data_IF_077912346340
#
_entry.id   IF_077912346340
#
_cell.length_a   1.000
_cell.length_b   1.000
_cell.length_c   1.000
_cell.angle_alpha   90.00
_cell.angle_beta   90.00
_cell.angle_gamma   90.00
#
_symmetry.space_group_name_H-M   'P 1'
#
loop_
_entity.id
_entity.type
_entity.pdbx_description
1 polymer ?
#
# COMPACT_ATOMS: atom_id res chain seq x y z
N UNK A 1 12.94 -26.40 -0.61
CA UNK A 1 12.97 -26.32 0.54
C UNK A 1 12.90 -24.89 1.67
N UNK A 2 14.01 -23.88 1.30
CA UNK A 2 14.10 -22.96 1.86
C UNK A 2 12.70 -22.06 1.85
N UNK A 3 12.22 -21.59 1.06
CA UNK A 3 10.92 -20.47 0.62
C UNK A 3 9.82 -21.53 1.81
N UNK A 4 9.44 -22.47 1.36
CA UNK A 4 8.84 -23.42 2.21
C UNK A 4 8.87 -23.98 3.96
N UNK A 5 9.86 -23.60 4.26
CA UNK A 5 10.22 -24.13 5.46
C UNK A 5 10.49 -22.83 5.99
N UNK A 6 10.88 -21.62 5.17
CA UNK A 6 10.58 -20.62 5.68
C UNK A 6 8.68 -19.78 6.32
N UNK A 7 8.11 -20.02 4.91
CA UNK A 7 6.60 -19.52 5.33
C UNK A 7 5.91 -20.49 6.77
N UNK A 8 6.47 -22.18 6.48
CA UNK A 8 5.93 -22.82 7.43
C UNK A 8 6.02 -22.38 9.12
N UNK A 9 7.60 -22.22 9.56
CA UNK A 9 7.85 -21.91 10.30
C UNK A 9 7.29 -20.45 10.99
N UNK A 10 7.64 -19.46 10.33
CA UNK A 10 7.10 -18.45 10.53
C UNK A 10 5.60 -18.14 10.98
N UNK A 11 5.11 -18.81 9.81
CA UNK A 11 3.16 -18.92 9.87
C UNK A 11 3.02 -19.80 11.48
N UNK A 12 3.60 -20.79 11.42
CA UNK A 12 3.23 -21.44 12.59
C UNK A 12 3.88 -20.97 14.09
N UNK A 13 5.09 -20.28 13.93
CA UNK A 13 5.51 -19.01 14.89
C UNK A 13 4.37 -18.34 15.46
N UNK A 14 4.01 -17.59 14.57
CA UNK A 14 3.30 -16.53 15.38
C UNK A 14 1.54 -16.84 14.61
N UNK A 15 0.82 -17.41 15.23
CA UNK A 15 -0.60 -18.03 15.26
C UNK A 15 -1.58 -17.02 15.40
N UNK A 16 -1.12 -15.98 16.17
CA UNK A 16 -2.32 -14.70 16.09
C UNK A 16 -2.21 -13.62 15.78
N UNK A 17 -1.22 -14.00 14.49
CA UNK A 17 -1.36 -13.22 13.17
C UNK A 17 -2.31 -13.00 12.33
N UNK A 18 -3.26 -12.34 12.27
CA UNK A 18 -4.41 -12.65 11.74
C UNK A 18 -4.64 -11.75 9.72
N UNK A 19 -3.72 -11.62 9.56
CA UNK A 19 -3.48 -11.04 8.20
C UNK A 19 -1.60 -10.82 7.31
N UNK A 20 -1.22 -11.98 6.49
CA UNK A 20 -0.06 -12.34 6.18
C UNK A 20 0.24 -11.58 4.71
N UNK A 21 1.41 -10.78 4.64
CA UNK A 21 1.50 -10.28 3.45
C UNK A 21 2.19 -11.16 2.86
N UNK A 22 2.10 -12.40 1.80
CA UNK A 22 3.08 -13.43 1.65
C UNK A 22 3.67 -12.95 0.70
N UNK A 23 3.46 -11.97 -0.37
CA UNK A 23 4.25 -11.65 -1.70
C UNK A 23 4.13 -9.80 -1.12
N UNK A 24 5.20 -9.30 -1.22
CA UNK A 24 5.41 -7.98 -1.25
C UNK A 24 6.21 -7.51 -2.63
N UNK A 25 5.66 -6.66 -3.65
CA UNK A 25 6.30 -6.00 -4.27
C UNK A 25 6.90 -6.85 -5.60
N UNK A 26 6.08 -7.75 -5.97
CA UNK A 26 6.47 -8.29 -7.13
C UNK A 26 6.69 -8.07 -8.28
N UNK A 27 5.93 -6.27 -8.46
CA UNK A 27 5.56 -5.90 -9.80
C UNK A 27 6.52 -5.05 -10.46
N UNK A 28 7.25 -5.03 -11.37
CA UNK A 28 8.25 -3.47 -11.66
C UNK A 28 7.36 -1.78 -12.19
N UNK A 29 7.37 -1.12 -11.21
CA UNK A 29 6.55 -0.22 -11.42
C UNK A 29 6.83 0.91 -13.04
N UNK A 30 7.60 0.79 -13.43
CA UNK A 30 7.74 1.45 -14.59
C UNK A 30 7.31 0.27 -16.00
N UNK A 31 7.43 -0.89 -15.71
CA UNK A 31 7.36 -2.01 -16.82
C UNK A 31 5.91 -2.29 -16.96
N UNK A 32 5.23 -2.51 -15.37
CA UNK A 32 4.24 -3.92 -15.39
C UNK A 32 4.97 -5.05 -15.23
N UNK A 33 5.86 -5.48 -15.33
CA UNK A 33 6.14 -6.81 -15.71
C UNK A 33 6.59 -7.51 -13.93
N UNK A 34 6.97 -8.98 -14.30
CA UNK A 34 7.31 -9.64 -12.85
C UNK A 34 8.62 -9.18 -12.42
N UNK A 35 9.16 -8.86 -10.98
CA UNK A 35 10.39 -8.97 -10.89
C UNK A 35 11.11 -10.30 -10.85
N UNK A 36 11.71 -10.22 -11.09
CA UNK A 36 13.08 -10.94 -11.32
C UNK A 36 14.00 -11.37 -9.77
N UNK A 37 13.84 -12.45 -9.24
CA UNK A 37 14.23 -12.83 -8.51
C UNK A 37 15.27 -13.82 -8.22
N UNK A 38 15.98 -14.09 -6.92
CA UNK A 38 17.32 -15.10 -6.53
C UNK A 38 16.19 -16.68 -6.89
N UNK A 39 14.96 -16.21 -6.48
CA UNK A 39 14.27 -17.34 -6.61
C UNK A 39 13.35 -18.05 -7.83
N UNK A 40 12.91 -16.88 -8.41
CA UNK A 40 12.25 -16.75 -9.52
C UNK A 40 13.35 -17.42 -10.65
N UNK A 41 14.36 -17.26 -10.70
CA UNK A 41 15.69 -17.73 -11.39
C UNK A 41 15.37 -19.01 -11.59
N UNK A 42 15.57 -19.63 -10.13
CA UNK A 42 15.98 -20.79 -9.81
C UNK A 42 14.36 -22.03 -9.43
N UNK A 43 13.26 -21.12 -9.62
CA UNK A 43 12.24 -22.13 -9.64
C UNK A 43 10.89 -22.26 -10.03
N UNK A 44 11.15 -22.03 -11.36
CA UNK A 44 10.29 -21.77 -12.58
C UNK A 44 10.13 -20.40 -13.30
N UNK A 45 10.39 -19.46 -12.48
CA UNK A 45 9.52 -18.12 -12.70
C UNK A 45 9.08 -17.71 -11.65
N UNK A 46 8.44 -16.13 -11.75
CA UNK A 46 8.10 -15.73 -10.44
C UNK A 46 6.84 -16.20 -10.15
N UNK A 47 5.82 -16.04 -11.33
CA UNK A 47 4.30 -17.13 -10.77
C UNK A 47 4.35 -18.24 -10.37
N UNK A 48 5.41 -19.32 -10.18
CA UNK A 48 5.91 -20.38 -9.99
C UNK A 48 6.08 -20.11 -8.36
N UNK A 49 6.79 -19.82 -7.92
CA UNK A 49 7.54 -18.78 -6.60
C UNK A 49 6.52 -18.30 -5.46
N UNK A 50 5.44 -17.62 -6.38
CA UNK A 50 4.51 -16.94 -5.59
C UNK A 50 3.16 -17.63 -5.38
N UNK A 51 3.17 -18.97 -6.36
CA UNK A 51 1.86 -19.71 -6.97
C UNK A 51 2.36 -20.74 -4.94
N UNK A 52 3.42 -21.27 -5.24
CA UNK A 52 4.18 -22.17 -4.26
C UNK A 52 4.09 -21.22 -2.73
N UNK A 53 4.18 -19.75 -2.80
CA UNK A 53 4.50 -18.94 -1.18
C UNK A 53 2.91 -19.35 -1.14
N UNK A 54 1.82 -18.86 -1.77
CA UNK A 54 0.24 -18.80 -0.97
C UNK A 54 -0.03 -20.12 -0.78
N UNK A 55 0.36 -21.08 -1.48
CA UNK A 55 -0.45 -22.50 -0.93
C UNK A 55 0.27 -22.95 0.57
N UNK A 56 1.67 -22.62 0.34
CA UNK A 56 2.16 -22.92 1.64
C UNK A 56 1.95 -21.88 2.58
N UNK A 57 1.59 -20.86 2.68
CA UNK A 57 0.96 -20.16 3.36
C UNK A 57 -0.69 -20.34 4.19
N UNK A 58 -1.32 -20.87 3.24
CA UNK A 58 -2.57 -21.23 3.61
C UNK A 58 -2.73 -22.15 4.07
N UNK A 59 -1.67 -23.53 4.05
CA UNK A 59 -1.44 -24.65 4.74
C UNK A 59 -0.92 -23.98 6.34
N UNK A 60 0.01 -23.53 6.32
CA UNK A 60 0.53 -23.17 7.67
C UNK A 60 -0.54 -22.09 8.85
N UNK A 61 -1.34 -21.48 7.92
CA UNK A 61 -2.00 -20.53 8.36
C UNK A 61 -3.74 -20.26 7.90
N UNK A 62 -4.45 -20.95 7.76
CA UNK A 62 -5.51 -21.58 7.25
C UNK A 62 -6.37 -20.25 8.11
N UNK A 63 -6.28 -19.47 8.74
CA UNK A 63 -7.59 -18.37 9.51
C UNK A 63 -6.58 -17.21 9.29
N UNK A 64 -5.65 -17.08 8.70
CA UNK A 64 -5.63 -15.64 8.53
C UNK A 64 -5.39 -15.13 6.92
N UNK A 65 -5.98 -13.66 7.35
CA UNK A 65 -5.88 -13.67 5.68
C UNK A 65 -4.44 -13.38 4.68
N UNK A 66 -4.70 -14.02 3.55
CA UNK A 66 -3.29 -13.67 2.84
C UNK A 66 -3.25 -12.83 2.34
N UNK A 67 -2.42 -12.11 1.86
CA UNK A 67 -2.47 -10.37 0.88
C UNK A 67 -1.20 -10.57 -0.30
N UNK A 68 -1.52 -10.16 -1.10
CA UNK A 68 -0.32 -9.53 -2.07
C UNK A 68 -0.42 -8.13 -1.62
N UNK A 69 1.17 -7.60 -1.53
CA UNK A 69 1.02 -5.94 -1.07
C UNK A 69 1.96 -5.16 -2.23
N UNK A 70 1.45 -4.00 -2.27
CA UNK A 70 2.49 -3.59 -3.27
C UNK A 70 1.68 -1.69 -3.32
N UNK A 71 3.16 -0.98 -3.75
CA UNK A 71 2.87 0.63 -3.83
C UNK A 71 2.38 0.92 -5.16
N UNK A 72 1.70 0.51 -5.77
CA UNK A 72 0.61 1.19 -6.73
C UNK A 72 -0.03 2.17 -6.34
N UNK A 73 0.13 3.17 -6.84
CA UNK A 73 -0.93 4.24 -6.28
C UNK A 73 -2.06 5.43 -7.88
N UNK A 74 -3.06 6.38 -7.04
CA UNK A 74 -3.18 7.00 -8.17
C UNK A 74 -2.88 8.35 -8.68
N UNK A 75 -0.99 8.73 -8.14
CA UNK A 75 -1.01 9.24 -9.05
C UNK A 75 -0.17 9.21 -10.52
N UNK A 76 0.11 9.95 -11.34
CA UNK A 76 0.67 10.08 -12.78
C UNK A 76 1.91 8.82 -12.93
N UNK A 77 2.12 7.88 -13.54
CA UNK A 77 3.31 7.32 -13.72
C UNK A 77 2.97 5.86 -13.29
N UNK A 78 1.99 5.55 -11.91
CA UNK A 78 1.75 4.35 -11.99
C UNK A 78 0.89 3.43 -12.73
N UNK A 79 0.14 3.60 -14.00
CA UNK A 79 -0.11 3.38 -14.91
C UNK A 79 0.51 1.69 -15.12
N UNK A 80 1.53 1.66 -16.12
CA UNK A 80 2.64 0.76 -15.90
C UNK A 80 2.10 -0.71 -14.81
N UNK A 81 2.53 0.11 -13.66
CA UNK A 81 2.31 -0.53 -12.38
C UNK A 81 0.73 -1.41 -11.60
N UNK A 82 -0.18 -0.50 -11.66
CA UNK A 82 -1.37 -1.08 -11.76
C UNK A 82 -1.73 -1.82 -12.44
N UNK A 83 -1.53 -1.54 -14.38
CA UNK A 83 -1.83 -3.35 -14.79
C UNK A 83 -1.26 -4.18 -14.95
N UNK A 84 0.15 -4.03 -14.50
CA UNK A 84 1.10 -5.19 -13.87
C UNK A 84 0.35 -5.73 -12.68
N UNK A 85 -0.04 -5.51 -11.45
CA UNK A 85 -0.66 -5.70 -10.51
C UNK A 85 -1.94 -6.61 -10.70
N UNK A 86 -2.55 -5.70 -11.55
CA UNK A 86 -4.13 -5.91 -12.22
C UNK A 86 -3.85 -7.49 -12.84
N UNK A 87 -3.35 -7.98 -13.95
CA UNK A 87 -2.85 -9.16 -14.40
C UNK A 87 -1.93 -10.07 -13.62
N UNK A 88 -1.18 -9.85 -12.52
CA UNK A 88 -1.02 -10.76 -11.31
C UNK A 88 -2.24 -11.43 -10.69
N UNK A 89 -3.22 -10.20 -10.16
CA UNK A 89 -4.08 -11.18 -9.11
C UNK A 89 -5.32 -11.62 -10.45
N UNK A 90 -5.51 -11.24 -11.40
CA UNK A 90 -6.27 -12.29 -12.63
C UNK A 90 -5.84 -13.63 -12.59
N UNK A 91 -4.23 -13.68 -12.77
CA UNK A 91 -3.52 -14.78 -12.96
C UNK A 91 -3.50 -15.77 -11.75
N UNK A 92 -3.51 -14.95 -10.22
CA UNK A 92 -3.71 -16.04 -9.50
C UNK A 92 -5.02 -16.31 -9.18
N UNK A 93 -6.05 -15.83 -9.64
CA UNK A 93 -7.37 -16.12 -9.85
C UNK A 93 -7.67 -17.26 -10.45
N UNK A 94 -7.45 -17.51 -12.19
CA UNK A 94 -7.00 -18.04 -13.11
C UNK A 94 -6.15 -19.60 -12.22
N UNK A 95 -5.34 -19.52 -11.87
CA UNK A 95 -4.62 -20.42 -11.42
C UNK A 95 -4.87 -21.18 -9.66
N UNK A 96 -5.76 -20.53 -9.29
CA UNK A 96 -6.59 -20.73 -8.21
C UNK A 96 -5.72 -20.48 -6.92
N UNK A 97 -5.02 -19.85 -6.66
CA UNK A 97 -4.20 -19.16 -5.74
C UNK A 97 -4.75 -18.47 -4.86
N UNK A 98 -4.68 -19.06 -3.22
CA UNK A 98 -5.50 -19.12 -2.32
C UNK A 98 -5.29 -17.64 -1.34
N UNK A 99 -4.91 -16.18 -2.54
CA UNK A 99 -5.30 -14.96 -2.18
C UNK A 99 -6.99 -14.29 -1.91
N UNK A 100 -6.55 -14.02 -0.58
CA UNK A 100 -8.35 -13.14 -0.35
C UNK A 100 -8.12 -11.72 -0.49
N UNK A 101 -6.78 -11.01 0.17
CA UNK A 101 -6.97 -9.59 -0.19
C UNK A 101 -5.87 -9.17 -1.00
N UNK A 102 -5.63 -7.41 -1.45
CA UNK A 102 -4.72 -6.54 -1.70
C UNK A 102 -4.40 -6.06 -0.81
N UNK A 103 -3.08 -6.10 -0.45
CA UNK A 103 -2.72 -4.54 0.36
C UNK A 103 -2.11 -3.75 -0.72
N UNK A 104 -2.45 -2.51 -0.47
CA UNK A 104 -2.10 -1.19 -1.10
C UNK A 104 -1.79 -0.41 0.17
N UNK A 105 -0.17 -0.43 -0.46
CA UNK A 105 0.70 0.55 0.75
C UNK A 105 0.41 1.51 0.78
N UNK A 106 -0.06 2.87 -0.15
CA UNK A 106 -0.78 4.17 -0.10
C UNK A 106 0.65 5.06 0.65
N UNK A 107 1.30 4.78 -0.04
CA UNK A 107 2.35 6.11 0.51
C UNK A 107 1.99 6.77 -0.81
N UNK A 108 1.19 7.82 -0.75
CA UNK A 108 0.64 8.77 -1.33
C UNK A 108 1.37 10.16 -1.66
N UNK A 109 1.05 11.36 -2.47
CA UNK A 109 2.11 11.94 -2.53
C UNK A 109 3.76 11.61 -3.49
N UNK A 110 3.96 10.31 -3.55
CA UNK A 110 5.19 10.09 -3.82
C UNK A 110 5.69 10.27 -5.66
N UNK A 111 4.02 10.77 -6.47
CA UNK A 111 4.47 10.97 -7.90
C UNK A 111 4.61 12.73 -7.48
N UNK A 112 4.55 13.10 -6.93
CA UNK A 112 5.59 14.79 -6.71
C UNK A 112 7.32 14.86 -7.44
N UNK A 113 7.20 14.88 -8.30
CA UNK A 113 8.53 15.15 -8.99
C UNK A 113 9.01 16.56 -8.58
N UNK A 114 10.41 16.69 -8.60
CA UNK A 114 11.03 18.23 -8.36
C UNK A 114 10.32 19.20 -8.67
N UNK A 115 9.33 19.13 -10.07
CA UNK A 115 8.90 20.66 -10.12
C UNK A 115 7.30 20.69 -10.39
N UNK A 116 6.74 19.64 -9.17
CA UNK A 116 5.38 19.66 -9.06
C UNK A 116 5.22 20.97 -7.96
N UNK A 117 3.84 21.02 -8.70
CA UNK A 117 3.47 22.41 -7.11
C UNK A 117 1.82 21.73 -6.92
N UNK A 118 2.18 21.02 -5.78
CA UNK A 118 1.16 20.28 -4.92
C UNK A 118 1.08 18.88 -4.92
N UNK A 119 0.09 18.31 -5.38
CA UNK A 119 -0.24 16.62 -5.59
C UNK A 119 -1.10 16.61 -6.43
N UNK A 120 -0.63 15.59 -7.18
CA UNK A 120 -1.54 15.01 -8.58
C UNK A 120 -2.62 14.16 -8.26
N UNK A 121 -3.41 14.24 -8.78
CA UNK A 121 -4.91 13.50 -8.44
C UNK A 121 -5.35 13.41 -9.65
N UNK A 122 -4.44 13.46 -10.82
CA UNK A 122 -5.53 13.19 -12.18
C UNK A 122 -5.80 11.85 -12.36
N UNK A 123 -5.88 11.03 -11.50
CA UNK A 123 -5.63 9.68 -11.92
C UNK A 123 -6.51 8.59 -11.13
N UNK A 124 -7.41 9.75 -10.41
CA UNK A 124 -8.65 9.39 -9.31
C UNK A 124 -9.65 8.18 -9.44
N UNK A 125 -9.64 8.46 -10.61
CA UNK A 125 -11.07 7.97 -11.68
C UNK A 125 -10.22 6.77 -12.19
N UNK A 126 -9.19 6.69 -12.39
CA UNK A 126 -8.14 5.37 -13.16
C UNK A 126 -8.22 4.19 -11.86
N UNK A 127 -7.92 4.99 -10.67
CA UNK A 127 -7.89 4.32 -9.35
C UNK A 127 -8.74 3.88 -9.02
N UNK A 128 -9.74 4.44 -8.77
CA UNK A 128 -10.99 3.65 -8.81
C UNK A 128 -11.84 2.62 -9.50
N UNK A 129 -11.69 2.90 -10.89
CA UNK A 129 -12.05 1.26 -12.06
C UNK A 129 -10.81 0.48 -11.99
N UNK A 130 -9.29 0.44 -11.10
CA UNK A 130 -8.80 -0.20 -10.67
C UNK A 130 -8.66 -0.97 -9.42
N UNK A 131 -9.30 -0.02 -8.57
CA UNK A 131 -10.51 -1.13 -7.02
C UNK A 131 -11.57 -1.53 -7.75
N UNK A 132 -11.97 -1.12 -8.51
CA UNK A 132 -13.11 -1.64 -8.81
C UNK A 132 -13.00 -3.03 -9.62
N UNK A 133 -12.18 -3.12 -10.10
CA UNK A 133 -11.41 -4.71 -10.65
C UNK A 133 -11.08 -5.75 -9.61
N UNK A 134 -10.09 -5.02 -8.77
CA UNK A 134 -9.87 -6.07 -7.66
C UNK A 134 -10.80 -6.40 -6.70
N UNK A 135 -12.01 -5.28 -6.37
CA UNK A 135 -13.22 -5.57 -5.57
C UNK A 135 -14.14 -6.76 -6.55
N UNK A 136 -14.12 -6.49 -7.53
CA UNK A 136 -15.26 -7.43 -8.74
C UNK A 136 -14.47 -8.71 -9.06
N UNK A 137 -13.23 -9.02 -8.60
CA UNK A 137 -12.52 -10.43 -8.22
C UNK A 137 -12.94 -10.99 -7.14
N UNK A 138 -13.90 -10.14 -6.44
CA UNK A 138 -13.77 -11.43 -4.72
C UNK A 138 -12.92 -10.84 -3.74
N UNK A 139 -11.96 -9.80 -3.85
CA UNK A 139 -10.61 -9.94 -3.16
C UNK A 139 -11.03 -8.76 -2.07
N UNK A 140 -10.71 -8.92 -0.98
CA UNK A 140 -10.98 -7.40 -0.02
C UNK A 140 -9.43 -6.47 0.29
N UNK A 141 -9.78 -5.24 0.69
CA UNK A 141 -8.70 -4.50 0.02
C UNK A 141 -7.86 -4.06 1.49
N UNK A 142 -6.92 -3.76 2.01
CA UNK A 142 -6.39 -3.40 3.10
C UNK A 142 -5.28 -2.21 2.61
N UNK A 143 -5.40 -1.21 3.57
CA UNK A 143 -4.72 0.08 3.84
C UNK A 143 -3.62 -0.44 4.51
N UNK A 144 -1.88 -0.76 4.20
CA UNK A 144 -1.42 -1.11 4.94
C UNK A 144 -0.04 -0.41 5.06
N UNK A 145 0.36 0.87 4.36
CA UNK A 145 1.76 1.54 4.48
C UNK A 145 1.12 3.10 4.57
N UNK A 146 0.04 3.53 5.08
CA UNK A 146 -0.22 4.91 4.66
C UNK A 146 0.52 5.74 5.18
N UNK A 147 0.91 6.82 4.69
CA UNK A 147 1.77 7.99 4.61
C UNK A 147 1.47 8.80 3.70
N UNK A 148 1.47 10.48 3.57
CA UNK A 148 1.73 11.13 2.43
C UNK A 148 2.28 12.11 2.92
N UNK A 149 3.68 11.67 1.56
CA UNK A 149 4.67 12.40 0.86
C UNK A 149 4.58 13.88 0.73
N UNK A 150 5.38 14.62 1.57
CA UNK A 150 4.76 16.43 1.29
C UNK A 150 5.98 17.32 0.56
N UNK A 151 6.99 16.28 0.22
CA UNK A 151 7.61 16.67 -1.01
C UNK A 151 7.03 18.32 -1.84
N UNK A 152 8.22 19.16 -2.18
CA UNK A 152 7.74 20.25 -2.72
C UNK A 152 6.55 20.97 -2.19
N UNK A 153 5.66 20.66 -1.75
CA UNK A 153 4.95 21.50 -0.59
C UNK A 153 5.50 22.84 -0.39
N UNK A 154 5.03 24.00 -0.10
CA UNK A 154 5.86 25.14 0.32
C UNK A 154 5.88 24.94 1.89
N UNK A 155 7.16 25.77 1.74
CA UNK A 155 7.87 25.71 3.07
C UNK A 155 6.95 25.75 5.02
N UNK A 156 5.74 26.60 4.49
CA UNK A 156 5.07 27.19 5.62
C UNK A 156 4.36 26.11 6.01
N UNK A 157 4.53 25.46 7.47
CA UNK A 157 4.34 24.65 8.29
C UNK A 157 2.49 24.48 8.23
N UNK A 158 1.77 25.37 8.38
CA UNK A 158 -0.08 24.91 8.44
C UNK A 158 -0.14 24.95 6.74
N UNK A 159 0.26 25.55 6.15
CA UNK A 159 -0.26 25.33 5.28
C UNK A 159 0.16 24.24 4.16
N UNK A 160 0.93 23.22 4.86
CA UNK A 160 1.75 21.89 4.35
C UNK A 160 0.97 21.11 5.07
N UNK A 161 0.61 21.03 6.43
CA UNK A 161 -0.24 20.71 6.66
C UNK A 161 -1.65 19.80 6.66
N UNK A 162 -2.42 21.57 6.28
CA UNK A 162 -3.57 21.49 5.55
C UNK A 162 -3.40 21.29 4.02
N UNK A 163 -2.42 20.90 3.54
CA UNK A 163 -2.98 20.41 2.22
C UNK A 163 -2.46 18.68 2.48
N UNK A 164 -1.39 18.47 3.35
CA UNK A 164 -1.51 16.97 3.68
C UNK A 164 -2.50 16.17 4.31
N UNK A 165 -3.31 16.96 4.85
CA UNK A 165 -4.86 16.75 5.84
C UNK A 165 -5.84 16.46 4.27
N UNK A 166 -5.44 17.60 3.71
CA UNK A 166 -6.70 17.12 2.57
C UNK A 166 -6.29 16.52 1.26
N UNK A 167 -5.40 15.39 0.71
CA UNK A 167 -5.18 14.89 0.15
C UNK A 167 -5.37 13.43 1.07
N UNK A 168 -4.99 13.41 2.31
CA UNK A 168 -4.98 11.88 3.36
C UNK A 168 -6.87 11.89 3.49
N UNK A 169 -7.15 12.48 3.58
CA UNK A 169 -9.06 12.94 4.03
C UNK A 169 -8.98 12.71 2.39
N UNK A 170 -9.32 13.38 1.68
CA UNK A 170 -9.98 12.57 0.30
C UNK A 170 -9.69 10.76 -0.29
N UNK A 171 -8.31 11.31 -0.34
CA UNK A 171 -7.91 9.37 -0.50
C UNK A 171 -8.70 8.25 0.48
N UNK A 172 -9.01 8.57 1.80
CA UNK A 172 -9.13 8.14 2.91
C UNK A 172 -11.00 7.69 2.52
N UNK A 173 -11.37 8.92 2.24
CA UNK A 173 -13.00 8.97 1.61
C UNK A 173 -13.36 8.33 0.71
N UNK A 174 -12.40 7.81 -0.32
CA UNK A 174 -12.76 7.29 -1.37
C UNK A 174 -12.82 5.71 -1.21
N UNK A 175 -10.91 5.78 -0.31
CA UNK A 175 -11.08 3.82 -0.37
C UNK A 175 -11.81 3.52 0.21
N UNK A 176 -12.22 4.50 1.28
CA UNK A 176 -13.39 3.79 2.52
C UNK A 176 -14.44 3.57 1.66
N UNK A 177 -14.85 4.15 0.91
CA UNK A 177 -15.97 4.16 0.30
C UNK A 177 -16.45 2.52 0.32
N UNK A 178 -15.58 1.84 -0.21
CA UNK A 178 -15.63 0.27 -0.36
C UNK A 178 -15.65 -0.11 0.72
N UNK A 179 -17.13 -1.37 0.50
CA UNK A 179 -17.00 -2.20 2.03
C UNK A 179 -16.07 -3.29 2.26
N UNK A 180 -15.92 -3.40 1.15
CA UNK A 180 -13.99 -4.26 1.26
C UNK A 180 -13.00 -4.22 1.92
N UNK A 181 -13.00 -2.73 2.47
CA UNK A 181 -11.72 -2.25 2.80
C UNK A 181 -11.69 -2.88 4.71
N UNK A 182 -10.94 -3.66 4.81
CA UNK A 182 -10.94 -4.19 5.84
C UNK A 182 -10.08 -3.75 7.11
N UNK A 183 -9.00 -2.09 6.69
CA UNK A 183 -8.58 -1.65 7.68
C UNK A 183 -7.53 -0.45 6.84
N UNK A 184 -6.94 0.42 8.15
CA UNK A 184 -6.13 0.84 7.58
C UNK A 184 -4.65 0.80 8.41
N UNK A 185 -3.28 0.77 8.57
CA UNK A 185 -2.57 0.92 9.16
C UNK A 185 -1.43 2.10 8.51
N UNK A 186 -1.46 2.85 9.39
CA UNK A 186 -0.05 4.13 8.80
C UNK A 186 1.25 3.81 9.35
N UNK A 187 2.26 4.10 7.97
CA UNK A 187 3.35 4.03 8.23
C UNK A 187 4.83 5.03 9.14
N UNK A 188 3.77 4.66 10.06
CA UNK A 188 4.51 5.40 11.50
C UNK A 188 3.52 6.41 11.75
N UNK A 189 3.57 6.30 13.40
CA UNK A 189 3.17 7.54 14.19
C UNK A 189 3.14 8.75 14.14
N UNK A 190 5.04 9.39 14.39
CA UNK A 190 4.96 10.50 13.94
C UNK A 190 6.17 10.77 13.35
N UNK A 191 6.26 12.05 12.92
CA UNK A 191 7.34 12.27 11.68
C UNK A 191 8.65 11.91 12.12
N UNK A 192 8.93 12.00 13.47
CA UNK A 192 10.54 12.16 13.84
C UNK A 192 11.02 11.06 13.19
N UNK A 193 9.65 9.74 12.89
CA UNK A 193 10.31 8.16 13.18
C UNK A 193 9.80 7.85 11.63
N UNK A 194 9.70 8.72 10.44
CA UNK A 194 9.21 8.36 9.25
C UNK A 194 10.42 8.03 8.98
N UNK A 195 9.99 6.41 8.04
CA UNK A 195 11.32 6.24 6.83
C UNK A 195 11.56 7.81 5.40
N UNK A 196 10.84 8.46 5.33
CA UNK A 196 10.93 9.07 4.89
C UNK A 196 11.63 10.24 4.88
N UNK A 197 12.31 10.47 6.03
CA UNK A 197 13.42 11.35 6.44
C UNK A 197 14.50 11.21 5.82
N UNK A 198 14.91 9.82 6.13
CA UNK A 198 16.32 9.42 5.52
C UNK A 198 16.03 9.45 3.82
N UNK A 199 15.08 8.37 3.47
CA UNK A 199 14.91 7.57 2.13
C UNK A 199 15.25 8.84 1.07
N UNK A 200 14.03 9.70 1.37
CA UNK A 200 13.26 11.00 0.42
C UNK A 200 13.47 12.12 0.69
N UNK A 201 14.78 12.92 1.55
CA UNK A 201 14.80 14.12 2.22
C UNK A 201 14.57 15.39 1.13
N UNK A 202 13.60 16.58 2.10
CA UNK A 202 13.36 17.84 1.51
C UNK A 202 14.68 17.79 0.92
N UNK A 203 14.64 18.80 -0.48
CA UNK A 203 15.49 19.23 -1.01
C UNK A 203 16.00 20.88 0.34
N UNK A 204 15.40 21.72 0.70
CA UNK A 204 15.19 22.52 1.61
C UNK A 204 16.08 22.13 3.20
N UNK A 205 15.80 20.72 3.35
CA UNK A 205 16.45 20.60 4.78
C UNK A 205 15.54 20.16 5.46
N UNK A 206 14.33 20.98 5.52
CA UNK A 206 13.46 20.79 6.23
C UNK A 206 12.43 19.26 6.91
N UNK A 207 12.07 19.02 7.96
CA UNK A 207 11.68 17.59 8.23
C UNK A 207 10.61 17.55 7.45
N UNK A 208 9.87 16.31 6.80
CA UNK A 208 9.11 15.76 6.45
C UNK A 208 8.27 15.95 7.42
N UNK A 209 6.78 16.09 6.89
CA UNK A 209 5.61 16.25 7.83
C UNK A 209 4.35 14.91 7.24
N UNK A 210 4.72 13.68 7.28
CA UNK A 210 3.87 12.66 6.30
C UNK A 210 3.29 12.47 7.55
N UNK A 211 2.93 12.03 8.50
CA UNK A 211 2.89 11.22 9.49
C UNK A 211 1.17 11.79 10.19
N UNK A 212 0.19 11.27 11.30
CA UNK A 212 -0.25 11.75 11.54
C UNK A 212 0.00 13.02 13.14
N UNK A 213 1.12 12.56 13.73
CA UNK A 213 1.92 13.53 15.00
C UNK A 213 3.19 13.88 14.47
N UNK A 214 3.48 15.43 15.13
CA UNK A 214 4.84 15.62 14.57
C UNK A 214 5.69 15.20 15.24
N UNK A 215 6.78 15.58 15.61
CA UNK A 215 8.10 15.33 15.93
C UNK A 215 8.11 15.54 18.00
N UNK A 216 7.24 16.39 18.36
CA UNK A 216 6.81 16.28 19.47
C UNK A 216 5.86 15.60 19.77
N UNK A 217 5.29 14.85 18.99
CA UNK A 217 3.54 14.39 19.14
C UNK A 217 2.47 14.51 19.56
N UNK A 218 2.47 15.90 18.67
CA UNK A 218 1.27 16.81 19.03
C UNK A 218 0.77 16.68 17.50
N UNK A 219 -0.66 16.45 17.68
CA UNK A 219 -1.50 16.04 16.67
C UNK A 219 -1.72 16.88 15.68
N UNK A 220 -1.26 16.32 14.32
CA UNK A 220 -1.69 17.30 13.03
C UNK A 220 -3.02 17.59 12.36
N UNK A 221 -3.52 18.48 11.56
CA UNK A 221 -4.56 18.31 10.62
C UNK A 221 -4.86 16.60 10.19
N UNK A 222 -3.77 15.89 10.00
CA UNK A 222 -3.86 14.81 9.08
C UNK A 222 -5.01 13.44 10.42
N UNK A 223 -4.29 13.74 11.20
CA UNK A 223 -4.93 12.46 12.28
C UNK A 223 -6.57 13.29 12.64
N UNK A 224 -7.03 14.47 11.87
CA UNK A 224 -8.35 14.66 11.96
C UNK A 224 -9.11 14.47 10.85
N UNK A 225 -8.41 14.22 9.89
CA UNK A 225 -8.95 14.14 8.58
C UNK A 225 -9.08 12.68 8.83
N UNK A 226 -8.09 11.50 8.88
CA UNK A 226 -7.91 10.02 9.25
C UNK A 226 -9.18 9.65 10.14
N UNK A 227 -9.44 10.59 10.99
CA UNK A 227 -10.84 10.35 12.27
C UNK A 227 -11.81 10.91 11.59
N UNK A 228 -12.07 11.67 10.78
CA UNK A 228 -13.01 11.75 10.37
C UNK A 228 -13.81 11.22 8.96
N UNK A 229 -12.71 10.91 7.84
CA UNK A 229 -12.62 9.89 6.97
C UNK A 229 -13.45 8.31 7.52
N UNK A 230 -13.18 8.18 9.08
CA UNK A 230 -13.36 7.00 9.70
C UNK A 230 -14.93 6.73 10.09
N UNK A 231 -15.08 7.83 10.51
CA UNK A 231 -16.69 8.29 11.32
C UNK A 231 -17.33 8.56 9.87
N UNK A 232 -17.14 8.97 8.84
CA UNK A 232 -17.96 9.12 7.54
C UNK A 232 -18.28 8.06 6.79
N UNK A 233 -17.36 6.61 6.94
CA UNK A 233 -17.34 5.48 6.20
C UNK A 233 -18.67 4.83 6.64
N UNK A 234 -19.13 4.29 5.33
CA UNK A 234 -20.33 3.11 5.71
C UNK A 234 -19.79 2.39 6.34
N UNK A 235 -21.22 1.80 7.66
CA UNK A 235 -21.21 0.39 8.43
C UNK A 235 -20.63 -0.89 7.65
N UNK A 236 -20.19 -1.19 8.12
CA UNK A 236 -19.46 -2.88 7.14
C UNK A 236 -19.82 -3.63 8.61
#
# INVERSE_FOLDING_TARGET
RLLTTHINETCRRYPQVFSWDVINEAVDADTGALRDTVFSRNMGGPEAVMDLAFHTARAAAPNARLCYNDYMSWEAGHEAHRAGVLRLLEGFKRRGVPLDALGVQSHIGSGNTDDSVGFDTAQEREWRRFIDEVVGMGLKIEISEFDVHDKNLPLDIPTRDAAVAALGGRYLDMMLSYPQMTGIVCWGLSDKYSWLQENWPRADGQPKRTTPYDEAMQAKPLREAIAASLRAAPVR
#
